data_IF_436819986971
#
_entry.id   IF_436819986971
#
_cell.length_a   1.000
_cell.length_b   1.000
_cell.length_c   1.000
_cell.angle_alpha   90.00
_cell.angle_beta   90.00
_cell.angle_gamma   90.00
#
_symmetry.space_group_name_H-M   'P 1'
#
loop_
_entity.id
_entity.type
_entity.pdbx_description
1 polymer ?
#
# COMPACT_ATOMS: atom_id res chain seq x y z
N UNK A 1 -25.33 49.14 -39.81
CA UNK A 1 -25.90 49.48 -38.98
C UNK A 1 -25.23 48.72 -37.46
N UNK A 2 -25.27 49.91 -36.65
CA UNK A 2 -24.35 49.77 -35.27
C UNK A 2 -25.80 50.59 -34.09
N UNK A 3 -25.80 50.26 -33.53
CA UNK A 3 -25.82 50.86 -31.93
C UNK A 3 -24.42 50.39 -31.33
N UNK A 4 -23.83 51.28 -30.45
CA UNK A 4 -23.48 52.39 -30.20
C UNK A 4 -23.41 51.73 -28.14
N UNK A 5 -23.01 51.48 -27.68
CA UNK A 5 -22.00 52.05 -26.56
C UNK A 5 -23.23 51.95 -24.94
N UNK A 6 -22.08 51.77 -23.79
CA UNK A 6 -21.12 52.59 -23.43
C UNK A 6 -20.03 51.88 -22.65
N UNK A 7 -18.70 52.92 -22.48
CA UNK A 7 -18.38 53.52 -21.95
C UNK A 7 -18.96 52.99 -19.83
N UNK A 8 -17.64 52.80 -19.36
CA UNK A 8 -17.41 53.24 -17.91
C UNK A 8 -16.02 52.19 -17.37
N UNK A 9 -15.00 53.71 -17.18
CA UNK A 9 -14.21 53.35 -16.05
C UNK A 9 -14.77 53.10 -14.91
N UNK A 10 -14.36 52.48 -13.91
CA UNK A 10 -14.23 52.36 -12.49
C UNK A 10 -12.85 51.72 -12.16
N UNK A 11 -12.20 52.98 -11.66
CA UNK A 11 -11.25 52.31 -10.82
C UNK A 11 -11.20 51.66 -9.05
N UNK A 12 -10.34 51.19 -8.14
CA UNK A 12 -10.50 51.31 -7.20
C UNK A 12 -11.89 50.81 -6.15
N UNK A 13 -11.46 49.64 -5.70
CA UNK A 13 -11.97 49.31 -4.15
C UNK A 13 -10.96 49.04 -3.70
N UNK A 14 -10.43 50.75 -2.30
CA UNK A 14 -9.98 50.47 -1.63
C UNK A 14 -9.81 49.49 -0.33
N UNK A 15 -9.59 48.90 0.15
CA UNK A 15 -9.95 47.60 1.10
C UNK A 15 -10.84 47.88 2.19
N UNK A 16 -11.68 46.78 2.47
CA UNK A 16 -11.95 46.42 3.95
C UNK A 16 -11.68 45.25 4.63
N UNK A 17 -10.58 45.13 4.78
CA UNK A 17 -10.26 44.25 6.09
C UNK A 17 -11.23 43.55 6.64
N UNK A 18 -11.47 41.93 6.37
CA UNK A 18 -11.84 41.21 7.00
C UNK A 18 -10.82 40.12 8.16
N UNK A 19 -10.51 40.39 8.19
CA UNK A 19 -9.35 39.86 8.84
C UNK A 19 -10.75 38.48 9.93
N UNK A 20 -10.78 37.45 8.90
CA UNK A 20 -11.62 36.27 9.14
C UNK A 20 -10.60 35.40 9.91
N UNK A 21 -10.76 35.65 11.28
CA UNK A 21 -10.03 34.91 12.03
C UNK A 21 -10.52 33.41 11.73
N UNK A 22 -9.90 32.43 10.55
CA UNK A 22 -10.69 31.12 10.53
C UNK A 22 -9.76 30.51 11.91
N UNK A 23 -10.39 29.82 12.88
CA UNK A 23 -9.79 29.09 13.61
C UNK A 23 -9.07 27.98 12.77
N UNK A 24 -8.45 27.50 12.91
CA UNK A 24 -7.69 26.51 12.27
C UNK A 24 -8.46 25.57 12.94
N UNK A 25 -9.27 24.02 12.28
CA UNK A 25 -10.15 23.39 12.69
C UNK A 25 -8.93 22.53 13.27
N UNK A 26 -8.64 22.61 14.76
CA UNK A 26 -7.83 21.86 15.44
C UNK A 26 -8.09 20.36 15.19
N UNK A 27 -7.39 19.30 15.17
CA UNK A 27 -7.27 18.30 14.15
C UNK A 27 -7.48 17.78 15.21
N UNK A 28 -8.77 16.83 15.50
CA UNK A 28 -9.08 16.14 16.35
C UNK A 28 -9.56 14.39 16.38
N UNK A 29 -8.63 13.95 15.32
CA UNK A 29 -8.80 12.50 14.91
C UNK A 29 -7.23 12.00 14.71
N UNK A 30 -6.07 12.46 14.56
CA UNK A 30 -4.86 11.33 13.91
C UNK A 30 -4.62 11.06 15.05
N UNK A 31 -4.33 10.76 16.45
CA UNK A 31 -3.80 10.19 17.23
C UNK A 31 -4.42 8.64 17.64
N UNK A 32 -6.17 8.88 17.58
CA UNK A 32 -6.82 8.08 18.16
C UNK A 32 -6.92 6.51 17.72
N UNK A 33 -6.85 7.08 15.99
CA UNK A 33 -7.03 5.52 15.02
C UNK A 33 -5.68 5.32 14.74
N UNK A 34 -4.85 5.32 15.37
CA UNK A 34 -3.61 4.63 15.48
C UNK A 34 -4.15 2.77 16.53
N UNK A 35 -5.24 2.66 16.03
CA UNK A 35 -5.99 1.42 17.00
C UNK A 35 -4.63 0.33 15.77
N UNK A 36 -3.70 0.04 17.15
CA UNK A 36 -2.66 -0.99 16.91
C UNK A 36 -2.20 -1.18 15.87
N UNK A 37 -1.26 -0.78 15.35
CA UNK A 37 -0.36 -1.43 13.84
C UNK A 37 -0.09 -2.77 13.83
N UNK A 38 -0.87 -3.30 13.57
CA UNK A 38 -0.73 -4.84 13.76
C UNK A 38 0.61 -5.06 13.14
N UNK A 39 1.09 -5.72 14.44
CA UNK A 39 2.98 -5.83 13.56
C UNK A 39 3.21 -7.03 13.19
N UNK A 40 2.94 -6.89 11.78
CA UNK A 40 3.74 -7.83 11.07
C UNK A 40 4.06 -9.27 11.11
N UNK A 41 4.17 -10.07 10.81
CA UNK A 41 5.64 -11.43 11.55
C UNK A 41 5.13 -12.53 10.26
N UNK A 42 5.86 -13.38 10.23
CA UNK A 42 6.04 -14.50 9.18
C UNK A 42 6.22 -15.72 10.22
N UNK A 43 5.63 -16.26 9.89
CA UNK A 43 5.44 -17.90 10.29
C UNK A 43 5.72 -19.31 8.68
N UNK A 44 5.17 -20.26 9.56
CA UNK A 44 5.53 -21.18 8.57
C UNK A 44 6.83 -21.97 8.20
N UNK A 45 7.24 -21.78 6.82
CA UNK A 45 8.67 -22.77 6.39
C UNK A 45 9.34 -21.59 5.87
N UNK A 46 10.19 -21.87 4.56
CA UNK A 46 11.02 -21.25 4.02
C UNK A 46 10.80 -20.96 2.89
N UNK A 47 9.45 -21.00 2.28
CA UNK A 47 9.01 -21.22 0.98
C UNK A 47 9.24 -21.92 -0.21
N UNK A 48 9.53 -23.11 -0.02
CA UNK A 48 10.29 -23.63 -0.96
C UNK A 48 9.01 -24.49 -1.49
N UNK A 49 7.82 -24.74 -0.98
CA UNK A 49 6.87 -25.61 -1.44
C UNK A 49 5.60 -24.63 -1.19
N UNK A 50 4.39 -25.42 -1.02
CA UNK A 50 3.10 -24.92 -0.75
C UNK A 50 2.87 -25.47 1.10
N UNK A 51 3.59 -26.40 1.40
CA UNK A 51 3.51 -27.16 2.69
C UNK A 51 4.96 -26.20 3.74
N UNK A 52 5.93 -25.67 2.64
CA UNK A 52 6.74 -25.01 3.71
C UNK A 52 6.38 -23.69 3.33
N UNK A 53 4.82 -22.92 2.48
CA UNK A 53 5.13 -21.63 2.40
C UNK A 53 5.56 -20.52 3.77
N UNK A 54 5.77 -19.57 3.11
CA UNK A 54 5.79 -18.47 4.23
C UNK A 54 4.06 -17.73 4.60
N UNK A 55 4.15 -17.86 5.87
CA UNK A 55 2.79 -17.56 6.48
C UNK A 55 2.83 -16.06 6.91
N UNK A 56 2.48 -14.67 6.28
CA UNK A 56 2.32 -13.60 6.87
C UNK A 56 1.21 -13.49 7.62
N UNK A 57 1.60 -13.40 8.43
CA UNK A 57 0.55 -13.20 10.01
C UNK A 57 0.59 -11.73 10.37
N UNK A 58 -0.61 -11.16 10.86
CA UNK A 58 -1.29 -9.74 11.34
C UNK A 58 -1.49 -8.83 9.57
N UNK A 59 -1.44 -9.36 8.36
CA UNK A 59 -1.32 -8.60 7.57
C UNK A 59 -2.93 -8.42 7.34
N UNK A 60 -3.47 -7.06 7.17
CA UNK A 60 -5.07 -7.18 7.56
C UNK A 60 -5.38 -6.72 5.72
N UNK A 61 -4.74 -6.56 4.92
CA UNK A 61 -5.09 -6.60 3.32
C UNK A 61 -3.92 -6.83 2.60
N UNK A 62 -4.32 -6.67 1.11
CA UNK A 62 -2.87 -6.80 0.19
C UNK A 62 -1.69 -5.38 0.20
N UNK A 63 -2.26 -4.24 0.86
CA UNK A 63 -1.72 -3.01 1.15
C UNK A 63 -0.54 -3.01 2.26
N UNK A 64 -0.55 -4.31 3.33
CA UNK A 64 0.30 -4.52 4.17
C UNK A 64 1.06 -6.05 3.84
N UNK A 65 0.12 -7.11 2.91
CA UNK A 65 0.96 -8.08 2.52
C UNK A 65 1.87 -7.96 1.69
N UNK A 66 1.21 -7.81 0.84
CA UNK A 66 2.61 -7.44 -0.54
C UNK A 66 3.54 -6.22 0.04
N UNK A 67 4.13 -5.51 0.88
CA UNK A 67 5.23 -4.74 1.50
C UNK A 67 5.63 -5.85 2.49
N UNK A 68 5.26 -6.38 3.19
CA UNK A 68 5.94 -7.78 4.15
C UNK A 68 6.42 -9.30 2.90
N UNK A 69 5.48 -9.48 1.95
CA UNK A 69 6.60 -10.59 0.74
C UNK A 69 7.50 -10.12 0.25
N UNK A 70 7.72 -8.31 -0.12
CA UNK A 70 9.39 -7.88 -0.67
C UNK A 70 10.43 -8.09 0.72
N UNK A 71 9.86 -7.33 1.34
CA UNK A 71 10.78 -7.14 2.83
C UNK A 71 10.79 -8.72 3.52
N UNK A 72 10.16 -9.56 3.31
CA UNK A 72 11.05 -11.19 3.87
C UNK A 72 11.64 -11.61 2.33
N UNK A 73 11.65 -11.26 1.44
CA UNK A 73 12.33 -11.70 -0.01
C UNK A 73 13.76 -10.92 0.61
N UNK A 74 13.65 -9.77 0.52
CA UNK A 74 15.43 -8.90 1.06
C UNK A 74 15.48 -9.44 2.31
N UNK A 75 15.27 -9.70 3.23
CA UNK A 75 15.87 -10.24 4.09
C UNK A 75 16.53 -11.47 4.47
N UNK A 76 15.75 -12.55 3.61
CA UNK A 76 16.73 -13.62 3.23
C UNK A 76 17.18 -13.63 2.25
N UNK A 77 17.26 -13.45 0.49
CA UNK A 77 18.00 -13.29 0.03
C UNK A 77 18.87 -12.02 -0.66
N UNK A 78 18.89 -11.42 0.11
CA UNK A 78 19.44 -10.05 -0.07
C UNK A 78 19.09 -9.09 -1.24
N UNK A 79 20.10 -8.87 -2.39
CA UNK A 79 19.63 -8.16 -3.90
C UNK A 79 18.66 -9.74 -4.23
N UNK A 80 17.70 -9.44 -4.80
CA UNK A 80 17.05 -10.47 -5.73
C UNK A 80 16.44 -9.36 -7.00
N UNK A 81 16.60 -9.86 -8.04
CA UNK A 81 15.17 -9.95 -9.12
C UNK A 81 13.89 -10.47 -9.06
N UNK A 82 12.86 -9.35 -9.02
CA UNK A 82 11.55 -10.17 -9.45
C UNK A 82 11.31 -10.32 -10.87
N UNK A 83 10.97 -11.74 -11.31
CA UNK A 83 11.27 -12.13 -12.50
C UNK A 83 9.57 -12.72 -12.77
N UNK A 84 8.51 -12.96 -11.82
CA UNK A 84 7.35 -13.67 -11.99
C UNK A 84 6.79 -13.55 -10.79
N UNK A 85 5.88 -13.18 -10.73
CA UNK A 85 4.19 -12.92 -9.28
C UNK A 85 3.35 -13.57 -10.10
N UNK A 86 2.35 -14.82 -9.40
CA UNK A 86 1.50 -15.78 -10.12
C UNK A 86 0.91 -15.77 -8.30
N UNK A 87 -0.71 -15.64 -8.54
CA UNK A 87 -1.19 -16.09 -7.53
C UNK A 87 -2.40 -17.45 -7.86
N UNK A 88 -2.37 -18.39 -6.67
CA UNK A 88 -2.36 -19.54 -6.93
C UNK A 88 -3.24 -20.05 -5.59
N UNK A 89 -4.91 -20.58 -5.92
CA UNK A 89 -5.58 -21.44 -5.15
C UNK A 89 -5.05 -22.80 -5.23
N UNK A 90 -4.38 -23.16 -4.14
CA UNK A 90 -4.34 -25.37 -3.48
C UNK A 90 -4.84 -25.59 -2.56
N UNK A 91 -5.12 -26.28 -2.18
CA UNK A 91 -5.43 -26.99 -0.84
C UNK A 91 -6.73 -26.03 -0.13
N UNK A 92 -7.64 -25.42 -0.48
CA UNK A 92 -8.68 -23.70 -0.17
C UNK A 92 -7.49 -22.79 0.21
N UNK A 93 -6.73 -22.67 0.06
CA UNK A 93 -5.36 -21.85 0.37
C UNK A 93 -5.30 -20.99 -0.57
N UNK A 94 -4.95 -19.20 -0.36
CA UNK A 94 -4.48 -18.85 -1.62
C UNK A 94 -3.23 -18.33 -0.95
N UNK A 95 -2.11 -18.70 -2.25
CA UNK A 95 -0.76 -18.26 -2.51
C UNK A 95 -0.65 -17.06 -3.36
N UNK A 96 -0.08 -16.38 -3.30
CA UNK A 96 1.19 -15.51 -3.99
C UNK A 96 2.87 -16.72 -4.34
N UNK A 97 3.00 -16.56 -5.26
CA UNK A 97 4.00 -17.29 -6.15
C UNK A 97 5.35 -16.12 -6.19
N UNK A 98 6.38 -15.97 -5.44
CA UNK A 98 7.34 -15.26 -6.19
C UNK A 98 8.54 -15.90 -6.81
N UNK A 99 8.23 -15.65 -8.09
CA UNK A 99 9.59 -16.23 -9.09
C UNK A 99 10.72 -15.09 -8.83
N UNK A 100 12.18 -15.56 -8.25
CA UNK A 100 13.35 -14.28 -8.24
C UNK A 100 14.35 -15.03 -8.94
N UNK A 101 15.32 -14.68 -9.48
CA UNK A 101 16.69 -14.27 -9.57
C UNK A 101 17.42 -13.88 -8.36
N UNK A 102 18.29 -14.29 -7.73
CA UNK A 102 19.37 -14.20 -6.33
C UNK A 102 20.70 -13.69 -6.97
N UNK A 103 21.05 -13.01 -5.96
CA UNK A 103 22.84 -12.45 -6.64
C UNK A 103 23.30 -13.04 -7.12
N UNK A 104 23.57 -14.69 -7.05
CA UNK A 104 23.91 -15.50 -7.72
C UNK A 104 23.67 -16.11 -8.65
N UNK A 105 22.56 -15.86 -9.54
CA UNK A 105 22.08 -16.25 -10.64
C UNK A 105 20.90 -17.44 -10.46
N UNK A 106 21.01 -17.73 -9.27
CA UNK A 106 19.74 -18.72 -9.07
C UNK A 106 18.71 -18.34 -9.09
N UNK A 107 17.51 -18.72 -9.46
CA UNK A 107 16.48 -18.97 -9.79
C UNK A 107 15.66 -20.00 -9.32
N UNK A 108 14.66 -19.04 -8.33
CA UNK A 108 13.61 -20.00 -7.32
C UNK A 108 12.56 -19.45 -7.41
N UNK A 109 11.58 -20.26 -7.00
CA UNK A 109 9.53 -19.69 -6.55
C UNK A 109 9.95 -19.71 -5.06
N UNK A 110 9.23 -19.14 -4.41
CA UNK A 110 9.15 -18.71 -3.38
C UNK A 110 7.52 -18.32 -3.11
N UNK A 111 6.93 -19.36 -2.06
CA UNK A 111 5.89 -19.63 -1.76
C UNK A 111 5.24 -18.85 -0.36
N UNK A 112 4.21 -17.90 -0.45
CA UNK A 112 3.33 -17.32 0.15
C UNK A 112 2.45 -18.01 0.60
N UNK A 113 1.76 -18.13 1.84
CA UNK A 113 0.14 -17.99 2.32
C UNK A 113 -0.29 -17.02 2.60
N UNK A 114 -0.90 -16.42 1.77
CA UNK A 114 -1.80 -14.86 2.16
C UNK A 114 -3.10 -15.11 2.31
N UNK A 115 -3.39 -16.67 2.51
CA UNK A 115 -4.94 -16.70 3.21
C UNK A 115 -5.32 -15.47 4.07
N UNK A 116 -4.67 -15.82 5.26
CA UNK A 116 -4.57 -14.72 5.72
C UNK A 116 -5.34 -13.08 5.46
N UNK A 117 -4.84 -12.21 4.34
CA UNK A 117 -5.32 -11.38 4.38
C UNK A 117 -5.80 -11.04 2.65
N UNK A 118 -5.97 -12.54 2.11
CA UNK A 118 -6.19 -11.95 0.12
C UNK A 118 -7.96 -12.29 0.40
N UNK A 119 -8.52 -12.01 -0.38
CA UNK A 119 -10.40 -12.13 -0.80
C UNK A 119 -10.79 -12.00 0.80
N UNK A 120 -10.64 -10.97 1.86
CA UNK A 120 -11.27 -10.06 2.68
C UNK A 120 -11.88 -9.02 2.03
N UNK A 121 -12.98 -9.53 1.89
CA UNK A 121 -13.80 -7.80 1.51
C UNK A 121 -13.45 -6.73 1.33
N UNK A 122 -12.80 -6.36 0.06
CA UNK A 122 -12.37 -5.05 -0.34
C UNK A 122 -14.12 -4.01 0.25
#
# INVERSE_FOLDING_TARGET
MKPLLPLLLIALFPGLCAAAKTAEPAMPERLEKREAATRITYQGGDGSSFEKAVVIAGAKSSMDGVPAERKWLKKKYGNYEKLKQALVKEGGKYYDLVTIRTKKGKELVVYFDISGFFNREE
#
